data_IF_902676404225
#
_entry.id   IF_902676404225
#
_cell.length_a   1.000
_cell.length_b   1.000
_cell.length_c   1.000
_cell.angle_alpha   90.00
_cell.angle_beta   90.00
_cell.angle_gamma   90.00
#
_symmetry.space_group_name_H-M   'P 1'
#
loop_
_entity.id
_entity.type
_entity.pdbx_description
1 polymer ?
#
# COMPACT_ATOMS: atom_id res chain seq x y z
N UNK A 1 -30.08 0.26 -16.61
CA UNK A 1 -31.46 1.82 -16.28
C UNK A 1 -30.79 2.26 -14.87
N UNK A 2 -30.59 1.49 -13.30
CA UNK A 2 -30.07 1.36 -12.10
C UNK A 2 -28.91 2.37 -12.56
N UNK A 3 -27.85 1.70 -13.22
CA UNK A 3 -26.61 2.43 -13.70
C UNK A 3 -26.80 3.66 -14.25
N UNK A 4 -27.58 4.29 -15.32
CA UNK A 4 -27.42 5.32 -16.01
C UNK A 4 -27.95 6.59 -15.22
N UNK A 5 -29.08 5.62 -14.32
CA UNK A 5 -29.52 6.95 -13.43
C UNK A 5 -28.39 7.61 -12.07
N UNK A 6 -27.73 6.45 -11.39
CA UNK A 6 -26.59 6.28 -10.90
C UNK A 6 -25.64 7.57 -11.55
N UNK A 7 -25.38 7.19 -13.18
CA UNK A 7 -23.97 8.69 -13.68
C UNK A 7 -25.22 10.14 -13.79
N UNK A 8 -26.22 9.88 -14.12
CA UNK A 8 -27.43 10.89 -14.11
C UNK A 8 -27.08 11.98 -12.92
N UNK A 9 -27.32 11.29 -11.89
CA UNK A 9 -27.19 11.79 -10.25
C UNK A 9 -25.99 12.60 -9.91
N UNK A 10 -24.46 11.77 -10.32
CA UNK A 10 -23.14 12.33 -10.24
C UNK A 10 -23.21 13.50 -10.97
N UNK A 11 -23.50 13.38 -12.01
CA UNK A 11 -23.59 14.67 -13.07
C UNK A 11 -24.27 15.78 -12.68
N UNK A 12 -25.84 15.73 -11.99
CA UNK A 12 -26.03 16.48 -11.67
C UNK A 12 -25.77 17.34 -10.02
N UNK A 13 -24.77 16.39 -9.32
CA UNK A 13 -23.48 16.99 -8.50
C UNK A 13 -21.95 17.61 -8.36
N UNK A 14 -22.14 17.79 -9.79
CA UNK A 14 -20.46 17.94 -10.39
C UNK A 14 -19.69 17.03 -10.36
N UNK A 15 -20.10 15.90 -10.06
CA UNK A 15 -19.14 14.74 -10.36
C UNK A 15 -18.72 14.57 -11.67
N UNK A 16 -17.88 14.83 -12.27
CA UNK A 16 -17.05 14.25 -13.67
C UNK A 16 -16.31 13.07 -13.53
N UNK A 17 -15.81 12.60 -12.61
CA UNK A 17 -14.70 11.17 -13.06
C UNK A 17 -15.08 9.98 -11.05
N UNK A 18 -14.99 8.98 -11.24
CA UNK A 18 -14.48 8.28 -10.41
C UNK A 18 -14.35 8.53 -9.52
N UNK A 19 -13.24 9.71 -9.08
CA UNK A 19 -12.54 10.40 -8.07
C UNK A 19 -13.05 10.65 -7.18
N UNK A 20 -13.89 11.85 -7.81
CA UNK A 20 -15.39 11.89 -7.06
C UNK A 20 -16.06 11.46 -6.51
N UNK A 21 -16.30 10.36 -6.84
CA UNK A 21 -17.45 9.71 -6.37
C UNK A 21 -17.01 8.49 -5.07
N UNK A 22 -15.32 8.33 -5.26
CA UNK A 22 -14.56 7.71 -4.56
C UNK A 22 -14.64 8.88 -2.86
N UNK A 23 -14.79 9.76 -3.13
CA UNK A 23 -15.05 11.24 -2.33
C UNK A 23 -16.23 10.90 -1.46
N UNK A 24 -17.20 10.55 -2.10
CA UNK A 24 -18.60 10.63 -1.76
C UNK A 24 -19.17 9.97 -0.73
N UNK A 25 -18.25 8.55 -1.49
CA UNK A 25 -18.83 7.17 -0.33
C UNK A 25 -17.98 7.43 0.72
N UNK A 26 -18.62 7.79 1.77
CA UNK A 26 -18.61 8.17 3.45
C UNK A 26 -18.79 6.75 3.58
N UNK A 27 -17.79 6.07 3.78
CA UNK A 27 -17.24 4.66 3.94
C UNK A 27 -17.63 4.72 5.38
N UNK A 28 -18.73 4.13 6.03
CA UNK A 28 -18.93 4.04 7.74
C UNK A 28 -17.84 3.41 8.03
N UNK A 29 -17.40 3.35 9.47
CA UNK A 29 -16.11 3.09 9.95
C UNK A 29 -16.60 1.52 10.45
N UNK A 30 -17.79 0.72 10.46
CA UNK A 30 -17.88 -0.47 10.27
C UNK A 30 -17.95 -1.06 9.21
N UNK A 31 -17.65 -0.43 8.21
CA UNK A 31 -17.54 -1.45 6.89
C UNK A 31 -15.80 -0.83 6.77
N UNK A 32 -15.12 0.49 6.49
CA UNK A 32 -13.86 0.37 6.83
C UNK A 32 -13.31 -0.70 7.41
N UNK A 33 -13.77 -1.04 8.75
CA UNK A 33 -13.19 -1.90 9.74
C UNK A 33 -13.09 -3.37 9.31
N UNK A 34 -13.64 -3.78 7.81
CA UNK A 34 -14.75 -5.33 7.38
C UNK A 34 -12.96 -4.97 5.57
N UNK A 35 -12.57 -3.92 5.55
CA UNK A 35 -12.11 -3.85 3.94
C UNK A 35 -10.29 -3.95 4.03
N UNK A 36 -10.16 -4.94 3.29
CA UNK A 36 -9.02 -5.59 3.16
C UNK A 36 -7.58 -4.30 3.45
N UNK A 37 -6.67 -3.90 4.06
CA UNK A 37 -5.58 -3.72 4.44
C UNK A 37 -4.68 -3.76 3.78
N UNK A 38 -3.46 -2.44 3.30
CA UNK A 38 -1.80 -2.64 2.25
C UNK A 38 -1.30 -1.72 3.46
N UNK A 39 0.17 -1.59 2.91
CA UNK A 39 0.79 -0.90 3.94
C UNK A 39 1.24 0.13 2.67
N UNK A 40 1.41 1.31 3.57
CA UNK A 40 1.52 2.57 2.74
C UNK A 40 2.16 3.26 3.84
N UNK A 41 3.31 4.18 3.25
CA UNK A 41 4.41 5.04 3.76
C UNK A 41 4.02 6.30 4.07
N UNK A 42 4.21 7.00 5.18
CA UNK A 42 3.16 8.59 4.73
C UNK A 42 4.55 8.94 5.48
N UNK A 43 5.15 10.38 4.68
CA UNK A 43 6.06 11.23 5.38
C UNK A 43 5.98 12.73 5.78
N UNK A 44 6.03 12.76 7.05
CA UNK A 44 5.51 14.70 6.81
C UNK A 44 7.04 15.79 6.45
N UNK A 45 6.86 16.34 5.48
CA UNK A 45 7.33 17.09 5.02
C UNK A 45 7.97 18.38 6.12
N UNK A 46 6.99 18.93 6.57
CA UNK A 46 6.75 20.24 6.80
C UNK A 46 6.14 20.20 8.28
N UNK A 47 5.83 21.13 9.20
CA UNK A 47 5.02 21.41 10.84
C UNK A 47 3.46 20.96 10.30
N UNK A 48 2.96 20.96 9.10
CA UNK A 48 1.84 21.14 8.71
C UNK A 48 1.68 19.86 8.88
N UNK A 49 2.62 19.07 7.82
CA UNK A 49 2.08 17.62 7.31
C UNK A 49 2.81 17.05 8.92
N UNK A 50 3.15 17.19 9.57
CA UNK A 50 3.29 16.30 11.20
C UNK A 50 2.17 16.19 12.03
N UNK A 51 1.44 17.54 11.75
CA UNK A 51 0.27 17.44 12.45
C UNK A 51 -0.34 17.19 12.13
N UNK A 52 -1.11 17.27 10.70
CA UNK A 52 -2.03 16.17 9.69
C UNK A 52 -1.46 14.68 9.68
N UNK A 53 -0.27 13.92 10.09
CA UNK A 53 0.03 12.68 10.42
C UNK A 53 -0.39 12.63 11.60
N UNK A 54 -0.46 13.03 12.94
CA UNK A 54 -0.98 13.18 14.00
C UNK A 54 -2.18 12.54 14.17
N UNK A 55 -3.47 13.61 13.33
CA UNK A 55 -4.77 13.13 12.98
C UNK A 55 -5.15 11.96 12.54
N UNK A 56 -4.16 11.99 11.48
CA UNK A 56 -4.64 9.97 10.64
C UNK A 56 -4.22 9.06 11.41
N UNK A 57 -3.02 8.98 12.23
CA UNK A 57 -3.11 8.20 13.64
C UNK A 57 -3.77 8.10 14.42
N UNK A 58 -4.24 9.58 15.64
CA UNK A 58 -5.54 9.34 15.96
C UNK A 58 -6.63 9.05 15.43
N UNK A 59 -7.13 8.75 14.45
CA UNK A 59 -8.01 9.11 13.53
C UNK A 59 -8.34 7.08 13.21
N UNK A 60 -6.99 6.84 13.13
CA UNK A 60 -6.79 5.39 12.83
C UNK A 60 -6.87 4.75 14.28
N UNK A 61 -6.71 4.82 15.40
CA UNK A 61 -6.83 4.32 16.45
C UNK A 61 -8.33 4.37 17.04
N UNK A 62 -8.71 5.99 16.96
CA UNK A 62 -10.18 6.24 17.90
C UNK A 62 -11.56 5.48 16.91
N UNK A 63 -10.68 5.83 15.52
CA UNK A 63 -12.19 5.48 14.39
C UNK A 63 -12.10 3.95 14.12
N UNK A 64 -11.29 3.88 13.43
CA UNK A 64 -10.98 2.79 12.57
C UNK A 64 -9.99 2.05 13.16
N UNK A 65 -9.81 1.52 14.01
CA UNK A 65 -9.10 0.44 14.43
C UNK A 65 -10.04 -1.01 14.69
N UNK A 66 -9.57 -1.84 13.85
CA UNK A 66 -9.71 -3.12 13.67
C UNK A 66 -8.79 -4.32 13.93
N UNK A 67 -8.13 -4.60 14.83
CA UNK A 67 -6.96 -5.63 15.05
C UNK A 67 -5.87 -4.82 14.58
N UNK A 68 -5.91 -3.77 13.93
CA UNK A 68 -4.85 -3.18 13.18
C UNK A 68 -4.98 -1.38 13.38
N UNK A 69 -4.72 -0.54 13.75
CA UNK A 69 -4.87 0.66 12.67
C UNK A 69 -5.10 0.97 11.66
N UNK A 70 -5.83 1.38 11.02
CA UNK A 70 -6.50 1.44 9.33
C UNK A 70 -6.80 3.25 9.07
N UNK A 71 -5.77 3.68 7.99
CA UNK A 71 -6.44 5.10 7.46
C UNK A 71 -7.09 4.64 5.81
N UNK A 72 -8.76 4.90 6.37
CA UNK A 72 -8.93 5.23 4.70
C UNK A 72 -8.62 5.81 3.93
N UNK A 73 -8.51 5.79 2.68
CA UNK A 73 -7.77 7.13 1.66
C UNK A 73 -8.23 8.08 1.46
N UNK A 74 -10.11 8.10 1.87
CA UNK A 74 -11.06 9.35 1.96
C UNK A 74 -10.14 10.55 3.15
N UNK A 75 -9.74 10.03 4.50
CA UNK A 75 -9.42 10.52 5.25
C UNK A 75 -7.87 10.77 4.75
N UNK A 76 -6.70 10.55 4.36
CA UNK A 76 -5.40 10.72 4.15
C UNK A 76 -5.81 11.80 3.20
N UNK A 77 -6.27 12.04 1.77
CA UNK A 77 -6.51 12.90 1.39
C UNK A 77 -6.65 14.35 2.00
N UNK A 78 -8.16 14.08 2.82
CA UNK A 78 -8.50 15.42 3.38
C UNK A 78 -7.04 16.22 4.86
N UNK A 79 -6.19 15.56 4.61
CA UNK A 79 -4.94 15.62 5.51
C UNK A 79 -4.15 15.42 4.98
N UNK A 80 -3.97 15.52 3.53
CA UNK A 80 -2.50 15.61 2.75
C UNK A 80 -1.46 16.46 2.49
N UNK A 81 -2.30 17.94 3.00
CA UNK A 81 -0.98 18.86 2.86
C UNK A 81 0.15 18.66 3.82
N UNK A 82 1.38 18.79 3.14
CA UNK A 82 2.90 18.72 4.03
C UNK A 82 3.01 16.97 4.39
N UNK A 83 2.03 16.15 3.75
CA UNK A 83 2.58 15.03 3.47
C UNK A 83 2.86 14.26 2.26
N UNK A 84 4.15 13.31 2.20
CA UNK A 84 4.05 12.10 0.69
C UNK A 84 3.68 10.91 1.34
N UNK A 85 3.20 10.46 0.29
CA UNK A 85 2.84 8.92 0.18
C UNK A 85 3.68 8.36 -1.03
N UNK A 86 4.18 7.35 -0.10
CA UNK A 86 4.88 6.16 -0.90
C UNK A 86 4.16 4.87 -1.09
N UNK A 87 4.58 3.66 -1.61
CA UNK A 87 3.96 2.72 -2.38
C UNK A 87 4.09 1.32 -1.12
N UNK A 88 5.27 1.66 -0.88
CA UNK A 88 5.55 0.48 0.44
C UNK A 88 5.80 -0.73 0.03
N UNK A 89 5.89 -1.85 0.32
CA UNK A 89 6.90 -3.03 0.43
C UNK A 89 5.62 -4.13 -0.43
N UNK A 90 5.79 -5.58 -0.53
CA UNK A 90 5.36 -6.32 -1.09
C UNK A 90 3.95 -5.91 -0.55
N UNK A 91 3.76 -6.09 0.85
CA UNK A 91 1.94 -5.58 1.15
C UNK A 91 1.45 -4.09 1.01
N UNK A 92 1.97 -3.76 -0.27
CA UNK A 92 1.25 -2.62 -0.41
C UNK A 92 0.12 -2.66 -1.59
N UNK A 93 -0.63 -2.03 -1.57
CA UNK A 93 -1.21 -1.73 -2.88
C UNK A 93 -1.38 -1.67 -4.12
N UNK A 94 -0.03 -1.51 -4.55
CA UNK A 94 0.49 -1.36 -5.90
C UNK A 94 0.88 -2.49 -5.86
N UNK A 95 1.91 -2.99 -5.58
CA UNK A 95 2.62 -4.52 -5.37
C UNK A 95 1.93 -5.46 -5.98
N UNK A 96 0.61 -5.87 -4.67
CA UNK A 96 -0.67 -6.70 -4.64
C UNK A 96 -1.26 -6.61 -5.89
N UNK A 97 -1.95 -4.74 -6.86
CA UNK A 97 -2.04 -5.10 -8.09
C UNK A 97 -1.15 -5.73 -8.83
N UNK A 98 -0.07 -5.30 -8.91
CA UNK A 98 0.41 -6.01 -10.16
C UNK A 98 1.03 -7.23 -9.83
N UNK A 99 0.93 -8.21 -8.87
CA UNK A 99 1.19 -9.61 -8.42
C UNK A 99 -0.24 -10.11 -9.15
N UNK A 100 -1.19 -9.71 -8.61
CA UNK A 100 -2.65 -9.62 -9.01
C UNK A 100 -3.47 -10.14 -10.08
N UNK A 101 -2.76 -9.16 -11.01
CA UNK A 101 -2.91 -9.05 -12.24
C UNK A 101 -3.93 -8.07 -12.67
N UNK A 102 -4.06 -7.10 -11.93
CA UNK A 102 -4.90 -5.93 -12.25
C UNK A 102 -4.90 -5.14 -13.17
N UNK A 103 -6.12 -4.72 -13.97
CA UNK A 103 -6.08 -3.97 -15.29
C UNK A 103 -5.26 -2.62 -15.24
N UNK A 104 -4.43 -2.62 -16.37
CA UNK A 104 -3.39 -1.44 -16.12
C UNK A 104 -4.10 -0.02 -15.95
N UNK A 105 -5.25 0.04 -16.56
CA UNK A 105 -5.76 1.35 -15.86
C UNK A 105 -6.17 1.64 -14.17
N UNK A 106 -6.44 0.51 -13.45
CA UNK A 106 -6.32 0.28 -11.85
C UNK A 106 -4.51 0.83 -11.63
N UNK A 107 -3.93 0.24 -12.36
CA UNK A 107 -2.54 0.38 -11.81
C UNK A 107 -1.97 1.55 -12.21
N UNK A 108 -2.10 2.46 -13.09
CA UNK A 108 -2.01 3.53 -13.46
C UNK A 108 -2.80 4.35 -12.56
N UNK A 109 -3.79 3.95 -12.18
CA UNK A 109 -4.45 5.21 -10.93
C UNK A 109 -3.73 4.94 -9.93
N UNK A 110 -3.31 3.86 -9.31
CA UNK A 110 -2.91 3.89 -8.11
C UNK A 110 -1.25 4.54 -7.78
N UNK A 111 -0.87 4.66 -9.09
CA UNK A 111 0.87 5.03 -9.59
C UNK A 111 0.65 6.15 -9.58
N UNK A 112 -0.90 7.21 -9.95
CA UNK A 112 -1.03 8.45 -9.64
C UNK A 112 -1.23 8.94 -8.45
N UNK A 113 -1.74 8.44 -7.90
CA UNK A 113 -1.99 8.49 -5.97
C UNK A 113 -0.81 8.60 -5.32
N UNK A 114 0.27 7.79 -5.67
CA UNK A 114 1.27 7.72 -4.90
C UNK A 114 2.58 9.29 -5.08
N UNK A 115 3.00 9.46 -4.37
CA UNK A 115 4.35 10.65 -4.73
C UNK A 115 5.36 9.78 -4.81
N UNK A 116 5.64 8.86 -4.53
CA UNK A 116 6.78 7.89 -4.85
C UNK A 116 6.69 6.52 -4.74
N UNK A 117 7.30 5.56 -5.89
CA UNK A 117 6.94 3.88 -5.69
C UNK A 117 8.25 3.41 -4.98
N UNK A 118 8.48 2.39 -4.46
CA UNK A 118 9.20 1.84 -3.80
C UNK A 118 9.77 0.58 -4.44
N UNK A 119 10.51 -0.29 -4.20
CA UNK A 119 11.33 -1.55 -4.83
C UNK A 119 12.03 -1.69 -3.40
N UNK A 120 11.99 -3.14 -3.19
CA UNK A 120 13.27 -3.60 -2.69
C UNK A 120 13.48 -5.54 -3.04
N UNK A 121 14.78 -5.33 -2.23
CA UNK A 121 15.64 -6.53 -2.69
C UNK A 121 14.95 -7.85 -2.81
N UNK A 122 15.49 -8.70 -3.70
CA UNK A 122 14.65 -9.42 -4.30
C UNK A 122 14.31 -10.73 -2.82
N UNK A 123 15.77 -10.30 -2.07
CA UNK A 123 15.44 -11.36 -1.15
C UNK A 123 14.03 -11.27 -0.16
N UNK A 124 13.66 -9.79 0.07
CA UNK A 124 12.66 -9.58 0.90
C UNK A 124 11.23 -10.30 0.42
N UNK A 125 11.15 -10.67 -0.59
CA UNK A 125 9.78 -11.05 -1.06
C UNK A 125 10.82 -12.67 -2.09
N UNK A 126 11.07 -13.25 -1.47
CA UNK A 126 11.75 -14.78 -1.84
C UNK A 126 10.33 -15.59 -0.87
N UNK A 127 9.89 -15.09 -0.09
CA UNK A 127 9.05 -16.17 0.71
C UNK A 127 7.72 -16.29 -0.47
N UNK A 128 7.71 -15.55 -0.87
CA UNK A 128 6.27 -15.64 -2.37
C UNK A 128 6.49 -17.27 -2.87
N UNK A 129 7.69 -17.06 -3.10
CA UNK A 129 8.28 -18.56 -4.27
C UNK A 129 7.75 -20.11 -3.59
N UNK A 130 8.05 -19.90 -2.17
CA UNK A 130 7.61 -20.85 -1.67
C UNK A 130 5.72 -20.99 -1.05
N UNK A 131 5.03 -19.64 -1.09
CA UNK A 131 3.68 -19.54 -0.79
C UNK A 131 2.42 -20.44 -1.90
N UNK A 132 1.81 -20.98 -1.71
CA UNK A 132 0.75 -21.58 -2.76
C UNK A 132 -0.27 -20.76 -2.89
N UNK A 133 -0.31 -19.73 -1.87
CA UNK A 133 -1.10 -18.15 -2.19
C UNK A 133 -0.84 -17.39 -3.15
N UNK A 134 0.43 -17.44 -3.47
CA UNK A 134 1.18 -16.07 -4.15
C UNK A 134 1.39 -16.92 -5.96
N UNK A 135 0.82 -15.78 -6.70
CA UNK A 135 0.75 -16.39 -8.15
C UNK A 135 2.46 -15.94 -8.53
N UNK A 136 3.55 -16.16 -7.79
CA UNK A 136 4.65 -15.78 -8.11
C UNK A 136 5.99 -17.10 -7.55
N UNK A 137 6.32 -17.04 -8.91
CA UNK A 137 6.83 -18.92 -8.50
C UNK A 137 8.57 -18.97 -9.31
N UNK A 138 9.06 -17.99 -9.33
CA UNK A 138 10.09 -17.82 -10.04
C UNK A 138 11.21 -16.45 -9.53
N UNK A 139 12.47 -16.26 -9.18
CA UNK A 139 13.24 -15.18 -8.86
C UNK A 139 12.84 -14.23 -10.05
N UNK A 140 13.04 -14.17 -10.95
CA UNK A 140 13.44 -14.15 -12.54
C UNK A 140 11.17 -13.07 -12.45
N UNK A 141 10.38 -13.44 -11.84
CA UNK A 141 8.97 -13.36 -11.84
C UNK A 141 8.89 -11.77 -10.93
N UNK A 142 9.97 -12.13 -9.35
CA UNK A 142 9.72 -10.90 -8.41
C UNK A 142 10.55 -10.10 -9.56
N UNK A 143 11.98 -10.16 -9.86
CA UNK A 143 12.40 -8.98 -10.91
C UNK A 143 11.55 -8.49 -11.64
N UNK A 144 10.79 -9.12 -12.46
CA UNK A 144 10.44 -8.63 -13.63
C UNK A 144 9.05 -7.77 -12.61
N UNK A 145 8.56 -7.86 -11.16
CA UNK A 145 7.88 -7.02 -10.96
C UNK A 145 8.58 -5.66 -10.67
N UNK A 146 10.09 -5.42 -10.13
CA UNK A 146 10.69 -4.24 -9.49
C UNK A 146 10.67 -3.91 -10.53
N UNK A 147 11.08 -4.60 -11.78
CA UNK A 147 11.76 -3.91 -13.38
C UNK A 147 10.11 -2.85 -13.76
N UNK A 148 8.97 -3.47 -13.22
CA UNK A 148 7.62 -3.05 -13.62
C UNK A 148 7.51 -2.17 -12.35
N UNK A 149 7.64 -1.58 -11.61
CA UNK A 149 7.45 -0.38 -10.88
C UNK A 149 8.61 0.39 -11.30
N UNK A 150 9.77 -0.02 -11.53
CA UNK A 150 10.51 1.44 -12.28
C UNK A 150 10.32 1.45 -13.64
N UNK A 151 9.71 1.00 -14.55
CA UNK A 151 8.78 1.36 -15.63
C UNK A 151 7.65 2.38 -15.57
N UNK A 152 6.84 1.93 -14.44
CA UNK A 152 5.76 2.82 -14.59
C UNK A 152 5.80 4.54 -13.34
N UNK A 153 7.31 4.28 -13.07
CA UNK A 153 7.78 5.35 -12.18
C UNK A 153 8.64 6.29 -13.63
N UNK A 154 9.39 5.55 -14.33
CA UNK A 154 9.71 6.31 -15.58
C UNK A 154 8.41 7.40 -16.30
N UNK A 155 7.69 6.59 -16.79
CA UNK A 155 6.23 6.90 -17.59
C UNK A 155 5.38 7.62 -16.95
N UNK A 156 5.13 7.84 -15.60
CA UNK A 156 4.40 8.51 -14.88
C UNK A 156 5.10 9.61 -13.79
N UNK A 157 6.32 10.25 -14.14
CA UNK A 157 7.71 10.93 -13.45
C UNK A 157 7.38 10.66 -12.11
N UNK A 158 7.46 9.21 -11.41
CA UNK A 158 7.66 8.92 -9.85
C UNK A 158 9.23 8.76 -9.62
N UNK A 159 9.07 9.31 -8.26
CA UNK A 159 10.55 8.82 -7.95
C UNK A 159 10.35 7.43 -7.68
N UNK A 160 11.04 6.65 -7.93
CA UNK A 160 11.19 5.11 -7.39
C UNK A 160 12.88 5.12 -6.19
N UNK A 161 12.42 4.90 -5.38
CA UNK A 161 13.07 4.46 -3.98
C UNK A 161 13.23 3.14 -4.02
N UNK A 162 14.60 2.39 -3.74
CA UNK A 162 15.11 1.10 -3.35
C UNK A 162 15.41 1.59 -1.67
N UNK A 163 14.17 0.81 -0.84
CA UNK A 163 14.66 0.48 0.38
C UNK A 163 14.62 -1.00 0.89
N UNK A 164 15.64 -1.10 2.46
CA UNK A 164 15.72 -2.55 2.00
C UNK A 164 14.59 -3.36 3.27
N UNK A 165 14.00 -2.22 3.69
CA UNK A 165 13.13 -3.41 5.04
C UNK A 165 14.31 -3.65 6.28
N UNK A 166 15.25 -2.99 7.01
CA UNK A 166 15.73 -3.78 7.91
C UNK A 166 15.19 -3.92 8.61
N UNK A 167 15.80 -5.64 9.56
CA UNK A 167 14.92 -5.67 10.81
C UNK A 167 15.56 -6.32 12.12
N UNK A 168 17.04 -5.63 11.35
CA UNK A 168 18.66 -6.38 12.20
C UNK A 168 19.18 -5.25 12.23
N UNK A 169 20.05 -5.01 12.93
CA UNK A 169 21.58 -4.07 12.76
C UNK A 169 22.90 -4.80 12.65
N UNK A 170 23.38 -6.07 12.61
CA UNK A 170 24.31 -7.14 12.40
C UNK A 170 23.91 -8.09 11.89
N UNK A 171 24.32 -8.50 10.83
CA UNK A 171 24.84 -9.73 10.25
C UNK A 171 23.95 -10.89 10.97
N UNK A 172 24.55 -11.00 12.49
CA UNK A 172 24.71 -11.90 13.54
C UNK A 172 23.71 -11.94 14.18
N UNK A 173 22.74 -10.81 13.74
CA UNK A 173 21.55 -10.53 15.02
C UNK A 173 20.46 -11.47 14.09
N UNK A 174 20.39 -12.02 12.81
CA UNK A 174 19.81 -12.46 11.80
C UNK A 174 18.91 -13.52 12.58
N UNK A 175 19.75 -14.41 13.75
CA UNK A 175 19.34 -15.61 14.35
C UNK A 175 18.39 -15.11 15.20
N UNK A 176 18.52 -13.76 15.62
CA UNK A 176 17.34 -13.51 16.61
C UNK A 176 15.95 -13.08 15.83
N UNK A 177 16.06 -12.85 15.02
CA UNK A 177 14.98 -12.93 13.80
C UNK A 177 14.26 -13.76 13.90
N UNK A 178 14.72 -15.00 13.45
CA UNK A 178 14.48 -16.01 13.10
C UNK A 178 13.57 -16.67 14.52
N UNK A 179 14.30 -16.64 15.36
CA UNK A 179 13.48 -17.37 17.35
C UNK A 179 12.54 -16.50 16.90
N UNK A 180 12.33 -14.96 16.70
CA UNK A 180 10.78 -14.52 17.13
C UNK A 180 10.32 -14.32 15.76
N UNK A 181 10.68 -14.60 14.86
CA UNK A 181 9.40 -15.16 13.58
C UNK A 181 9.09 -16.60 14.28
N UNK A 182 9.80 -17.68 14.30
CA UNK A 182 9.43 -18.90 14.72
C UNK A 182 8.24 -18.75 15.64
N UNK A 183 8.60 -17.87 17.28
CA UNK A 183 7.46 -17.82 18.23
C UNK A 183 6.56 -17.27 18.06
N UNK A 184 6.40 -16.61 16.68
CA UNK A 184 5.05 -15.70 16.24
C UNK A 184 3.76 -16.38 15.65
N UNK A 185 4.62 -18.02 15.08
CA UNK A 185 3.93 -18.96 14.26
C UNK A 185 4.18 -19.31 13.06
N UNK A 186 5.49 -18.37 12.29
CA UNK A 186 6.05 -18.47 11.37
C UNK A 186 6.39 -19.81 10.72
N UNK A 187 6.36 -20.95 9.93
CA UNK A 187 6.55 -22.04 10.01
C UNK A 187 8.18 -22.49 9.06
N UNK A 188 7.87 -20.95 8.54
CA UNK A 188 9.65 -21.00 7.29
C UNK A 188 10.54 -20.03 7.89
N UNK A 189 10.40 -19.75 9.48
CA UNK A 189 11.04 -19.20 9.69
C UNK A 189 12.73 -18.93 9.67
N UNK A 190 13.14 -20.19 9.59
CA UNK A 190 14.33 -21.07 9.54
C UNK A 190 14.75 -19.74 7.48
N UNK A 191 13.84 -20.07 6.51
CA UNK A 191 14.33 -19.65 5.61
C UNK A 191 13.73 -18.04 4.77
N UNK A 192 13.25 -17.13 5.90
CA UNK A 192 12.66 -15.21 6.37
C UNK A 192 13.74 -14.58 6.90
N UNK A 193 14.86 -15.02 7.17
CA UNK A 193 15.74 -14.36 7.76
C UNK A 193 16.85 -13.42 6.94
#
# INVERSE_FOLDING_TARGET
EIFVKFIEMLKERGMENLDDVNHMVSTSPETVMKMPTYHAIILATNDIGRINLYRLVSLSHLTYYNKRPRVPKSEFVKYREGLLLGSACEAGELYRAIVGGRPQEEIIRLVKFYDYLEIQPLGNNEFMLRSDKEPVNTMEELQDINRRICKLGEEFNKLVVATCDVHFLDPEDEIYRRIIMAGKGFTDADEQA
#
